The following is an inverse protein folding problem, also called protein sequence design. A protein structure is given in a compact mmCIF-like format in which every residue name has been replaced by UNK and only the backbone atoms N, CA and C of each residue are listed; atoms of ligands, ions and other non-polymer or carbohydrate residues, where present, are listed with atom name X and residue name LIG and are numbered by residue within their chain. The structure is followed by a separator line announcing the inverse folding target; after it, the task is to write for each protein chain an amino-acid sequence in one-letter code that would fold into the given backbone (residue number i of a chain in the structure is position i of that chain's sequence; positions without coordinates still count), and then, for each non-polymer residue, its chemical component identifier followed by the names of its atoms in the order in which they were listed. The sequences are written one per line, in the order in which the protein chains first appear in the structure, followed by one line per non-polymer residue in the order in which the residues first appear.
data_IF_255965848109
#
_entry.id   IF_255965848109
#
_cell.length_a   1.000
_cell.length_b   1.000
_cell.length_c   1.000
_cell.angle_alpha   90.00
_cell.angle_beta   90.00
_cell.angle_gamma   90.00
#
_symmetry.space_group_name_H-M   'P 1'
#
loop_
_entity.id
_entity.type
_entity.pdbx_description
1 polymer ?
#
# COMPACT_ATOMS: atom_id res chain seq x y z
N UNK A 1 7.09 27.15 -13.90
CA UNK A 1 7.37 26.00 -14.23
C UNK A 1 8.18 25.54 -12.96
N UNK A 2 8.27 24.13 -12.44
CA UNK A 2 9.44 24.68 -11.51
C UNK A 2 11.20 24.26 -12.38
N UNK A 3 11.84 25.43 -11.08
CA UNK A 3 12.94 25.20 -12.03
C UNK A 3 13.84 23.79 -11.49
N UNK A 4 13.43 22.81 -11.32
CA UNK A 4 14.69 22.13 -11.45
C UNK A 4 13.76 20.20 -11.55
N UNK A 5 14.90 19.63 -11.81
CA UNK A 5 14.41 18.09 -11.89
C UNK A 5 14.01 17.33 -10.26
N UNK A 6 13.14 16.59 -10.64
CA UNK A 6 12.70 15.51 -9.76
C UNK A 6 13.59 15.30 -8.43
N UNK A 7 13.56 15.25 -7.40
CA UNK A 7 14.88 14.76 -6.51
C UNK A 7 14.00 13.24 -5.96
N UNK A 8 14.21 12.56 -7.51
CA UNK A 8 13.31 10.74 -6.83
C UNK A 8 14.36 10.06 -5.70
N UNK A 9 15.70 10.61 -5.78
CA UNK A 9 16.46 9.35 -5.05
C UNK A 9 16.85 10.66 -3.50
N UNK A 10 15.72 11.60 -3.44
CA UNK A 10 15.81 12.32 -2.09
C UNK A 10 14.98 11.72 -1.25
N UNK A 11 15.47 12.27 0.23
CA UNK A 11 14.08 11.92 1.10
C UNK A 11 13.05 12.18 0.85
N UNK A 12 11.70 11.14 0.66
CA UNK A 12 10.51 12.11 0.96
C UNK A 12 10.59 13.22 1.78
N UNK A 13 9.19 13.89 1.47
CA UNK A 13 8.51 15.27 2.39
C UNK A 13 7.97 14.54 3.35
N UNK A 14 7.37 15.32 4.49
CA UNK A 14 6.18 14.86 5.53
C UNK A 14 4.94 14.62 4.21
N UNK A 15 4.21 15.45 3.91
CA UNK A 15 3.17 14.90 3.17
C UNK A 15 3.25 14.13 2.15
N UNK A 16 4.24 14.29 1.25
CA UNK A 16 4.56 12.66 0.68
C UNK A 16 4.42 11.14 1.52
N UNK A 17 4.89 11.40 2.77
CA UNK A 17 5.31 10.00 3.58
C UNK A 17 3.08 10.02 4.21
N UNK A 18 2.55 10.85 3.92
CA UNK A 18 1.38 10.67 4.17
C UNK A 18 0.69 10.42 3.28
N UNK A 19 0.95 10.48 2.12
CA UNK A 19 0.34 10.07 0.82
C UNK A 19 0.47 8.38 0.69
N UNK A 20 1.81 7.96 1.51
CA UNK A 20 2.14 6.94 1.26
C UNK A 20 1.44 5.58 2.59
N UNK A 21 1.30 6.66 3.44
CA UNK A 21 0.09 6.19 4.56
C UNK A 21 -1.31 5.84 4.08
N UNK A 22 -1.88 6.82 3.28
CA UNK A 22 -3.06 6.53 2.63
C UNK A 22 -2.91 5.69 2.03
N UNK A 23 -1.69 5.33 0.51
CA UNK A 23 -1.69 4.30 -0.05
C UNK A 23 -1.70 2.95 0.36
N UNK A 24 -1.20 2.68 1.56
CA UNK A 24 -0.87 1.63 2.69
C UNK A 24 -2.62 1.28 2.94
N UNK A 25 -3.64 2.10 3.58
CA UNK A 25 -4.58 1.82 3.50
C UNK A 25 -5.81 1.32 2.42
N UNK A 26 -5.29 1.77 1.43
CA UNK A 26 -6.60 1.66 -0.10
C UNK A 26 -5.68 0.07 -0.30
N UNK A 27 -4.82 -0.04 0.11
CA UNK A 27 -4.43 -1.90 -0.33
C UNK A 27 -4.41 -2.67 0.56
N UNK A 28 -4.85 -2.18 2.27
CA UNK A 28 -5.64 -2.91 2.98
C UNK A 28 -4.59 -3.07 4.47
N UNK A 29 -3.16 -2.36 4.11
CA UNK A 29 -2.12 -2.53 5.12
C UNK A 29 -1.80 -1.99 6.29
N UNK A 30 -3.39 -1.25 6.62
CA UNK A 30 -3.39 -0.07 7.58
C UNK A 30 -3.26 -1.44 8.89
N UNK A 31 -3.79 -2.61 9.16
CA UNK A 31 -3.87 -3.54 9.56
C UNK A 31 -2.57 -3.89 10.15
N UNK A 32 -1.13 -3.88 9.82
CA UNK A 32 -0.21 -4.10 9.97
C UNK A 32 0.52 -3.08 11.24
N UNK A 33 1.54 -4.12 12.32
CA UNK A 33 1.72 -3.35 13.56
C UNK A 33 2.85 -1.94 13.09
N UNK A 34 3.49 -2.59 12.03
CA UNK A 34 4.06 -0.96 11.08
C UNK A 34 3.29 -0.09 11.12
N UNK A 35 2.28 -0.33 10.73
CA UNK A 35 1.45 1.40 10.75
C UNK A 35 0.89 1.84 11.61
N UNK A 36 1.28 3.17 11.70
CA UNK A 36 1.49 4.35 10.53
C UNK A 36 3.05 4.51 11.05
N UNK A 37 3.46 4.07 11.86
CA UNK A 37 4.46 4.57 12.33
C UNK A 37 5.66 4.00 11.10
N UNK A 38 6.10 3.32 10.40
CA UNK A 38 7.23 2.58 9.61
C UNK A 38 6.75 2.71 7.87
N UNK A 39 5.66 3.33 7.83
CA UNK A 39 4.95 2.63 6.30
C UNK A 39 5.68 4.17 6.15
N UNK A 40 6.07 3.98 4.67
CA UNK A 40 6.88 5.43 4.49
C UNK A 40 8.06 6.02 4.74
N UNK A 41 8.64 5.74 6.04
CA UNK A 41 9.44 5.87 6.56
C UNK A 41 11.02 5.45 5.91
N UNK A 42 11.97 6.51 5.48
CA UNK A 42 13.35 5.42 5.07
C UNK A 42 13.05 5.68 3.62
N UNK A 43 11.66 5.99 2.96
CA UNK A 43 11.74 5.90 1.39
C UNK A 43 12.36 6.72 0.87
N UNK A 44 13.08 6.57 -0.42
CA UNK A 44 13.35 7.54 -1.31
C UNK A 44 12.41 7.91 -2.15
N UNK A 45 12.06 9.19 -2.92
CA UNK A 45 10.68 10.00 -3.37
C UNK A 45 10.39 8.92 -4.76
N UNK A 46 11.24 8.05 -5.47
CA UNK A 46 11.17 7.17 -6.26
C UNK A 46 10.42 6.00 -5.77
N UNK A 47 10.83 5.28 -4.71
CA UNK A 47 10.10 4.78 -3.86
C UNK A 47 9.24 4.59 -3.39
N UNK A 48 8.61 5.81 -2.54
CA UNK A 48 7.77 6.40 -2.65
C UNK A 48 6.33 5.67 -3.69
N UNK A 49 6.79 7.09 -4.91
CA UNK A 49 5.40 6.70 -5.94
C UNK A 49 5.53 5.81 -6.62
N UNK A 50 6.78 4.46 -6.64
CA UNK A 50 6.27 3.16 -6.53
C UNK A 50 5.09 2.45 -6.15
N UNK A 51 5.75 2.64 -4.83
CA UNK A 51 4.47 2.34 -4.13
C UNK A 51 2.82 2.50 -3.88
N UNK A 52 2.16 4.15 -4.23
CA UNK A 52 1.36 4.10 -4.22
C UNK A 52 0.45 3.93 -5.55
N UNK A 53 1.60 3.68 -6.80
CA UNK A 53 0.98 3.55 -8.17
C UNK A 53 0.60 1.90 -8.19
N UNK A 54 1.70 1.09 -7.50
CA UNK A 54 0.92 -0.36 -7.07
C UNK A 54 -0.39 -0.28 -6.29
N UNK A 55 -0.57 0.24 -5.38
CA UNK A 55 -1.54 0.17 -4.46
C UNK A 55 -3.01 1.13 -4.87
N UNK A 56 -2.82 1.74 -5.88
CA UNK A 56 -3.68 2.36 -6.78
C UNK A 56 -4.01 1.17 -8.28
N UNK A 57 -3.24 0.70 -8.40
CA UNK A 57 -3.59 -0.32 -9.70
C UNK A 57 -4.36 -1.43 -9.04
N UNK A 58 -3.91 -1.83 -7.85
CA UNK A 58 -4.18 -3.15 -7.07
C UNK A 58 -5.74 -2.41 -6.63
N UNK A 59 -5.86 -2.04 -6.46
CA UNK A 59 -7.76 -1.14 -6.03
C UNK A 59 -8.45 -1.37 -7.31
N UNK A 60 -7.75 -0.10 -8.11
CA UNK A 60 -8.33 -0.51 -9.63
C UNK A 60 -8.88 -1.81 -9.78
N UNK A 61 -7.75 -2.34 -10.34
CA UNK A 61 -7.52 -4.03 -10.44
C UNK A 61 -9.34 -4.55 -9.70
N UNK A 62 -9.21 -4.63 -8.45
CA UNK A 62 -10.01 -5.38 -7.68
C UNK A 62 -11.30 -4.91 -7.37
N UNK A 63 -11.55 -3.32 -7.77
CA UNK A 63 -12.99 -2.72 -8.11
C UNK A 63 -13.45 -3.03 -9.26
N UNK A 64 -12.42 -3.14 -10.41
CA UNK A 64 -12.99 -3.42 -11.61
C UNK A 64 -13.56 -5.17 -11.90
N UNK A 65 -13.05 -6.14 -11.22
CA UNK A 65 -13.46 -7.19 -10.17
C UNK A 65 -14.57 -7.79 -9.99
N UNK A 66 -14.86 -6.90 -8.70
CA UNK A 66 -16.15 -6.65 -7.90
C UNK A 66 -16.93 -6.02 -8.87
N UNK A 67 -17.02 -5.41 -10.09
CA UNK A 67 -17.68 -4.74 -10.96
C UNK A 67 -18.32 -5.40 -12.11
N UNK A 68 -17.39 -6.57 -12.59
CA UNK A 68 -17.84 -7.75 -13.39
C UNK A 68 -18.40 -8.47 -12.91
N UNK A 69 -18.31 -8.89 -11.24
CA UNK A 69 -18.66 -9.53 -10.75
C UNK A 69 -20.65 -9.30 -9.83
N UNK A 70 -20.83 -8.34 -10.68
CA UNK A 70 -22.12 -7.82 -10.26
C UNK A 70 -22.20 -6.95 -8.76
N UNK A 71 -21.24 -6.66 -7.84
CA UNK A 71 -21.53 -6.03 -6.64
C UNK A 71 -21.70 -4.63 -6.83
N UNK A 72 -22.85 -4.49 -6.08
CA UNK A 72 -22.94 -2.95 -6.39
C UNK A 72 -22.02 -2.04 -6.32
N UNK A 73 -22.41 -1.11 -7.05
CA UNK A 73 -21.04 0.59 -7.63
C UNK A 73 -20.97 1.18 -6.09
N UNK A 74 -22.13 1.26 -4.79
CA UNK A 74 -21.98 1.61 -3.63
C UNK A 74 -21.19 1.07 -2.97
N UNK A 75 -20.46 -0.48 -3.31
CA UNK A 75 -19.60 -0.95 -2.38
C UNK A 75 -18.29 -0.76 -2.68
N UNK A 76 -17.31 -0.15 -1.43
CA UNK A 76 -15.89 -0.12 -1.45
C UNK A 76 -15.55 -0.90 -1.35
N UNK A 77 -14.86 -1.97 -2.40
CA UNK A 77 -13.74 -2.74 -1.97
C UNK A 77 -12.60 -3.11 -0.73
N UNK A 78 -12.77 -3.51 -0.27
CA UNK A 78 -12.16 -3.90 1.32
C UNK A 78 -10.97 -4.60 0.58
N UNK A 79 -9.45 -4.23 0.73
CA UNK A 79 -8.43 -4.59 -0.19
C UNK A 79 -7.58 -5.82 1.58
N UNK A 80 -7.28 -7.02 0.85
CA UNK A 80 -6.92 -7.80 1.94
C UNK A 80 -5.48 -7.63 1.67
N UNK A 81 -4.14 -7.51 3.06
CA UNK A 81 -2.45 -6.96 2.85
C UNK A 81 -2.10 -7.93 2.32
N UNK A 82 -1.30 -7.76 1.33
CA UNK A 82 -0.63 -8.80 0.60
C UNK A 82 0.75 -9.66 1.32
N UNK A 83 1.01 -9.13 2.62
CA UNK A 83 1.71 -9.96 3.20
C UNK A 83 0.93 -11.03 4.08
N UNK A 84 -0.28 -11.51 3.93
CA UNK A 84 -0.82 -12.77 4.50
C UNK A 84 -0.92 -13.85 4.27
N UNK A 85 0.12 -13.67 3.12
CA UNK A 85 0.21 -14.95 2.40
C UNK A 85 1.58 -15.75 2.83
N UNK A 86 2.38 -15.13 3.92
CA UNK A 86 3.23 -16.14 5.10
C UNK A 86 2.71 -17.01 6.17
N UNK A 87 2.09 -18.27 5.01
CA UNK A 87 1.84 -18.97 6.56
C UNK A 87 3.07 -19.16 7.91
N UNK A 88 3.15 -18.70 8.64
CA UNK A 88 4.03 -19.03 10.16
C UNK A 88 3.84 -20.82 10.18
N UNK A 89 4.77 -21.64 9.14
CA UNK A 89 4.91 -22.52 9.70
C UNK A 89 5.17 -23.22 10.93
N UNK A 90 4.14 -24.11 11.38
CA UNK A 90 4.10 -25.01 12.50
C UNK A 90 5.03 -25.08 13.31
N UNK A 91 5.32 -24.76 14.10
CA UNK A 91 6.80 -24.76 15.25
C UNK A 91 6.01 -26.43 15.96
N UNK A 92 7.02 -27.26 14.86
CA UNK A 92 6.75 -28.35 15.68
C UNK A 92 7.28 -28.74 16.54
N UNK A 93 6.64 -28.38 17.82
CA UNK A 93 7.22 -28.93 19.29
C UNK A 93 6.47 -30.09 19.79
N UNK A 94 7.14 -31.53 19.30
CA UNK A 94 6.88 -32.45 19.85
C UNK A 94 7.50 -32.30 21.85
N UNK A 95 6.65 -32.89 22.50
CA UNK A 95 7.41 -33.29 24.11
C UNK A 95 8.26 -34.19 23.24
#
# INVERSE_FOLDING_TARGET
MRQGEAKEDGKMSEFQQELIQLAAVIKGENILTSYPDRVGKNMTVKQGKDYMEKAVRRFFQAGRYAKKMGVSNDHIVQMKPSLTTRSSKPTNTNP
#
